data_IF_382961405430
#
_entry.id   IF_382961405430
#
_cell.length_a   1.000
_cell.length_b   1.000
_cell.length_c   1.000
_cell.angle_alpha   90.00
_cell.angle_beta   90.00
_cell.angle_gamma   90.00
#
_symmetry.space_group_name_H-M   'P 1'
#
loop_
_entity.id
_entity.type
_entity.pdbx_description
1 polymer ?
#
# COMPACT_ATOMS: atom_id res chain seq x y z
N UNK A 1 0.99 27.41 -21.36
CA UNK A 1 2.06 26.75 -21.14
C UNK A 1 2.07 25.23 -20.99
N UNK A 2 1.46 25.12 -19.57
CA UNK A 2 0.85 24.20 -19.51
C UNK A 2 -0.27 23.25 -19.79
N UNK A 3 -0.88 23.52 -19.98
CA UNK A 3 -2.52 22.73 -21.35
C UNK A 3 -2.05 22.73 -22.38
N UNK A 4 -0.63 23.31 -23.05
CA UNK A 4 0.00 22.21 -24.48
C UNK A 4 0.70 21.00 -23.59
N UNK A 5 1.13 21.26 -23.00
CA UNK A 5 2.34 19.83 -22.59
C UNK A 5 1.65 18.71 -21.96
N UNK A 6 0.12 18.88 -21.65
CA UNK A 6 -0.53 18.33 -21.12
C UNK A 6 -1.30 17.61 -22.62
N UNK A 7 -1.62 18.27 -23.56
CA UNK A 7 -2.16 17.64 -24.52
C UNK A 7 -1.38 16.99 -25.43
N UNK A 8 -0.16 17.80 -25.60
CA UNK A 8 0.78 16.97 -26.50
C UNK A 8 1.14 15.87 -26.27
N UNK A 9 1.46 15.58 -24.86
CA UNK A 9 1.87 14.16 -24.60
C UNK A 9 1.49 13.03 -23.85
N UNK A 10 0.59 13.70 -22.81
CA UNK A 10 0.02 13.21 -21.79
C UNK A 10 -1.76 12.38 -21.96
N UNK A 11 -2.52 13.58 -22.82
CA UNK A 11 -3.94 13.44 -23.23
C UNK A 11 -3.49 12.43 -24.89
N UNK A 12 -2.79 11.53 -24.84
CA UNK A 12 -2.98 10.79 -26.23
C UNK A 12 -3.75 9.87 -26.30
N UNK A 13 -4.41 9.55 -27.35
CA UNK A 13 -4.79 8.14 -26.98
C UNK A 13 -4.17 6.57 -26.88
N UNK A 14 -2.88 6.80 -27.12
CA UNK A 14 -1.99 5.81 -26.83
C UNK A 14 -2.05 5.36 -24.95
N UNK A 15 -2.00 6.74 -24.30
CA UNK A 15 -1.35 6.62 -23.39
C UNK A 15 -2.72 6.38 -22.93
N UNK A 16 -4.11 6.51 -22.67
CA UNK A 16 -5.47 5.95 -22.42
C UNK A 16 -5.55 4.89 -22.89
N UNK A 17 -5.51 3.90 -23.85
CA UNK A 17 -4.76 2.87 -23.75
C UNK A 17 -4.17 1.92 -23.37
N UNK A 18 -3.20 2.54 -23.44
CA UNK A 18 -2.05 1.54 -21.90
C UNK A 18 -2.59 1.96 -20.73
N UNK A 19 -3.17 3.07 -20.06
CA UNK A 19 -3.89 2.99 -18.67
C UNK A 19 -4.72 1.84 -18.89
N UNK A 20 -5.71 2.05 -20.06
CA UNK A 20 -6.59 1.17 -19.47
C UNK A 20 -6.36 -0.64 -19.79
N UNK A 21 -5.17 -1.04 -20.56
CA UNK A 21 -4.67 -2.11 -20.68
C UNK A 21 -4.21 -2.28 -19.21
N UNK A 22 -3.14 -1.84 -18.64
CA UNK A 22 -2.65 -1.64 -17.30
C UNK A 22 -3.48 -2.33 -16.35
N UNK A 23 -4.56 -0.84 -16.42
CA UNK A 23 -5.64 -1.71 -14.88
C UNK A 23 -6.11 -2.64 -15.32
N UNK A 24 -6.56 -3.46 -16.71
CA UNK A 24 -7.15 -4.92 -16.62
C UNK A 24 -6.21 -5.87 -16.44
N UNK A 25 -5.11 -5.78 -16.92
CA UNK A 25 -3.78 -6.54 -15.81
C UNK A 25 -3.68 -6.06 -14.32
N UNK A 26 -3.63 -5.33 -13.83
CA UNK A 26 -3.81 -5.13 -12.36
C UNK A 26 -5.45 -5.90 -12.11
N UNK A 27 -6.42 -5.63 -12.07
CA UNK A 27 -7.48 -6.71 -12.19
C UNK A 27 -7.36 -7.92 -12.10
N UNK A 28 -6.60 -8.47 -13.62
CA UNK A 28 -6.54 -10.02 -13.34
C UNK A 28 -5.01 -10.56 -12.48
N UNK A 29 -4.25 -9.69 -11.94
CA UNK A 29 -3.51 -10.26 -11.20
C UNK A 29 -3.97 -10.21 -9.31
N UNK A 30 -4.97 -8.74 -9.01
CA UNK A 30 -6.21 -9.36 -8.20
C UNK A 30 -7.10 -10.08 -8.32
N UNK A 31 -7.67 -11.08 -9.31
CA UNK A 31 -8.24 -11.58 -9.27
C UNK A 31 -7.59 -13.34 -9.06
N UNK A 32 -6.17 -13.39 -9.67
CA UNK A 32 -5.11 -13.91 -9.67
C UNK A 32 -4.87 -14.37 -8.14
N UNK A 33 -5.03 -13.62 -6.66
CA UNK A 33 -4.32 -13.77 -6.02
C UNK A 33 -5.37 -14.08 -5.14
N UNK A 34 -6.54 -13.66 -5.23
CA UNK A 34 -7.97 -13.87 -5.31
C UNK A 34 -8.21 -15.59 -5.45
N UNK A 35 -7.78 -15.83 -6.08
CA UNK A 35 -7.91 -17.30 -6.62
C UNK A 35 -6.82 -18.37 -5.46
N UNK A 36 -5.66 -17.56 -5.31
CA UNK A 36 -4.99 -18.31 -4.78
C UNK A 36 -4.53 -18.09 -3.92
N UNK A 37 -4.42 -16.91 -2.81
CA UNK A 37 -4.98 -17.11 -1.59
C UNK A 37 -6.16 -17.81 -1.08
N UNK A 38 -6.75 -18.55 -1.47
CA UNK A 38 -7.97 -19.30 -0.93
C UNK A 38 -7.71 -20.90 -0.87
N UNK A 39 -6.65 -21.17 -0.91
CA UNK A 39 -5.56 -22.11 -0.95
C UNK A 39 -5.42 -22.80 -2.44
N UNK A 40 -4.90 -24.14 -2.38
CA UNK A 40 -5.03 -24.90 -3.37
C UNK A 40 -6.41 -25.94 -3.72
N UNK A 41 -7.28 -25.40 -3.92
CA UNK A 41 -8.59 -25.98 -4.70
C UNK A 41 -9.23 -25.13 -5.30
N UNK A 42 -9.01 -24.94 -6.53
CA UNK A 42 -9.97 -24.67 -7.64
C UNK A 42 -10.78 -25.18 -8.17
N UNK A 43 -10.46 -26.56 -8.05
CA UNK A 43 -10.76 -28.01 -8.58
C UNK A 43 -11.91 -28.17 -8.10
N UNK A 44 -12.61 -28.18 -6.89
CA UNK A 44 -13.94 -28.28 -6.50
C UNK A 44 -14.21 -27.08 -5.62
N UNK A 45 -15.75 -27.14 -6.42
CA UNK A 45 -16.54 -26.05 -5.84
C UNK A 45 -16.79 -25.75 -4.34
N UNK A 46 -16.90 -23.94 -4.30
CA UNK A 46 -17.00 -23.71 -2.78
C UNK A 46 -16.18 -22.49 -2.37
N UNK A 47 -14.94 -21.69 -3.85
CA UNK A 47 -14.59 -20.31 -3.25
C UNK A 47 -15.51 -19.27 -2.84
N UNK A 48 -16.74 -19.25 -4.36
CA UNK A 48 -17.51 -18.33 -4.17
C UNK A 48 -18.28 -18.40 -3.04
N UNK A 49 -18.63 -19.20 -1.83
CA UNK A 49 -19.52 -19.19 -1.05
C UNK A 49 -18.84 -18.67 -0.01
N UNK A 50 -17.56 -19.28 0.43
CA UNK A 50 -16.70 -18.57 1.67
C UNK A 50 -16.72 -17.30 1.49
N UNK A 51 -16.59 -16.32 0.88
CA UNK A 51 -16.24 -14.98 0.88
C UNK A 51 -17.67 -14.38 0.78
N UNK A 52 -18.92 -14.83 -0.17
CA UNK A 52 -20.24 -14.93 0.17
C UNK A 52 -20.34 -14.92 1.71
N UNK A 53 -20.33 -15.80 2.37
CA UNK A 53 -20.61 -16.07 3.74
C UNK A 53 -19.85 -15.10 4.85
N UNK A 54 -18.66 -14.87 4.43
CA UNK A 54 -17.65 -14.01 5.22
C UNK A 54 -18.77 -12.53 5.32
N UNK A 55 -19.37 -12.14 4.02
CA UNK A 55 -19.78 -11.14 3.81
C UNK A 55 -21.43 -10.85 4.57
N UNK A 56 -21.86 -12.40 4.47
CA UNK A 56 -23.43 -12.75 5.24
C UNK A 56 -23.21 -12.52 6.93
N UNK A 57 -22.23 -13.19 7.52
CA UNK A 57 -21.83 -13.14 8.24
C UNK A 57 -21.25 -11.49 9.13
N UNK A 58 -20.53 -10.92 8.33
CA UNK A 58 -20.23 -9.79 8.66
C UNK A 58 -21.35 -8.98 8.92
N UNK A 59 -22.54 -8.99 8.26
CA UNK A 59 -23.77 -8.14 8.09
C UNK A 59 -24.24 -8.86 9.37
N UNK A 60 -24.08 -9.41 9.82
CA UNK A 60 -24.56 -9.74 10.96
C UNK A 60 -24.16 -9.73 12.57
N UNK A 61 -22.50 -9.52 12.44
CA UNK A 61 -21.96 -9.74 13.49
C UNK A 61 -20.75 -8.76 13.26
N UNK A 62 -20.82 -8.12 11.78
CA UNK A 62 -19.54 -6.40 11.92
C UNK A 62 -20.24 -5.74 13.46
N UNK A 63 -19.11 -4.52 13.24
CA UNK A 63 -19.43 -3.41 13.93
C UNK A 63 -18.89 -4.19 15.47
N UNK A 64 -19.55 -3.14 16.36
CA UNK A 64 -19.44 -2.67 17.64
C UNK A 64 -19.50 -3.82 18.32
N UNK A 65 -19.08 -4.83 19.14
CA UNK A 65 -19.48 -5.81 20.28
C UNK A 65 -20.50 -6.21 20.94
N UNK A 66 -21.39 -6.94 20.75
CA UNK A 66 -22.22 -6.84 22.13
C UNK A 66 -22.38 -8.13 22.50
N UNK A 67 -22.46 -8.40 23.76
CA UNK A 67 -22.86 -9.61 24.49
C UNK A 67 -23.78 -10.58 23.51
N UNK A 68 -25.27 -9.84 23.37
CA UNK A 68 -26.12 -10.66 22.30
C UNK A 68 -25.34 -11.15 21.09
N UNK A 69 -24.64 -10.31 20.19
CA UNK A 69 -23.58 -10.88 19.28
C UNK A 69 -22.74 -12.25 19.62
N UNK A 70 -21.82 -12.06 21.03
CA UNK A 70 -21.33 -13.16 21.85
C UNK A 70 -22.19 -14.28 21.47
N UNK A 71 -23.20 -14.37 22.35
CA UNK A 71 -23.79 -14.96 22.33
C UNK A 71 -24.63 -16.39 21.22
N UNK A 72 -25.30 -15.57 20.21
CA UNK A 72 -25.67 -15.31 18.99
C UNK A 72 -24.65 -16.68 18.36
N UNK A 73 -23.47 -15.94 18.22
CA UNK A 73 -22.21 -16.17 17.69
C UNK A 73 -21.30 -17.49 17.98
N UNK A 74 -21.53 -17.77 19.63
CA UNK A 74 -21.62 -19.14 20.31
C UNK A 74 -22.49 -20.27 19.71
N UNK A 75 -23.82 -19.96 19.75
CA UNK A 75 -24.60 -21.01 19.03
C UNK A 75 -24.16 -21.59 17.91
N UNK A 76 -24.12 -20.50 16.84
CA UNK A 76 -23.94 -20.82 15.80
C UNK A 76 -22.81 -21.73 15.21
N UNK A 77 -21.72 -21.81 16.46
CA UNK A 77 -20.96 -22.45 16.50
C UNK A 77 -21.22 -23.84 17.01
N UNK A 78 -22.08 -23.71 17.71
CA UNK A 78 -22.42 -25.28 18.40
C UNK A 78 -23.18 -26.16 17.39
N UNK A 79 -24.03 -25.08 16.44
CA UNK A 79 -24.76 -25.66 15.42
C UNK A 79 -23.86 -26.17 14.36
N UNK A 80 -22.74 -25.65 13.84
CA UNK A 80 -21.62 -25.66 12.83
C UNK A 80 -20.86 -27.11 13.46
N UNK A 81 -20.20 -26.97 14.75
CA UNK A 81 -19.57 -28.38 15.13
C UNK A 81 -20.65 -29.34 15.48
N UNK A 82 -22.35 -29.41 15.71
CA UNK A 82 -22.83 -30.71 15.38
C UNK A 82 -22.99 -30.73 14.02
N UNK A 83 -23.37 -30.36 13.34
CA UNK A 83 -22.87 -30.82 11.88
C UNK A 83 -21.83 -31.33 11.45
N UNK A 84 -20.76 -30.71 11.61
CA UNK A 84 -19.18 -31.22 11.31
C UNK A 84 -19.35 -32.74 12.07
N UNK A 85 -19.80 -32.87 13.32
CA UNK A 85 -19.84 -34.34 14.21
C UNK A 85 -20.60 -35.43 13.48
N UNK A 86 -22.00 -35.08 12.70
CA UNK A 86 -22.83 -35.46 11.95
C UNK A 86 -22.69 -35.89 10.29
N UNK A 87 -21.92 -35.12 9.36
CA UNK A 87 -21.70 -35.36 8.36
C UNK A 87 -20.13 -35.66 8.10
N UNK A 88 -19.05 -35.67 8.54
CA UNK A 88 -17.81 -35.56 8.90
C UNK A 88 -17.13 -34.12 7.93
N UNK A 89 -15.95 -34.62 7.40
CA UNK A 89 -15.40 -34.11 6.13
C UNK A 89 -16.13 -34.33 4.33
N UNK A 90 -16.56 -33.82 4.37
CA UNK A 90 -17.28 -34.13 2.88
C UNK A 90 -16.95 -33.64 1.81
N UNK A 91 -16.98 -33.83 0.57
CA UNK A 91 -16.46 -33.92 -0.88
C UNK A 91 -17.53 -33.18 -1.73
N UNK A 92 -18.86 -33.37 -1.26
CA UNK A 92 -20.10 -33.01 -2.23
C UNK A 92 -20.38 -31.54 -1.18
N UNK A 93 -21.32 -30.86 -1.36
CA UNK A 93 -21.39 -29.15 -0.62
C UNK A 93 -22.83 -29.20 -0.20
N UNK A 94 -23.43 -29.69 1.10
CA UNK A 94 -24.77 -29.60 1.31
C UNK A 94 -25.58 -28.42 1.96
N UNK A 95 -26.73 -28.55 1.62
CA UNK A 95 -27.54 -27.38 2.09
C UNK A 95 -27.56 -26.90 3.33
N UNK A 96 -28.00 -25.74 3.57
CA UNK A 96 -27.95 -25.37 4.83
C UNK A 96 -26.68 -25.35 5.98
N UNK A 97 -25.74 -25.24 5.15
CA UNK A 97 -24.59 -24.64 5.61
C UNK A 97 -23.79 -23.04 4.62
N UNK A 98 -23.24 -22.38 5.24
CA UNK A 98 -22.52 -21.33 4.57
C UNK A 98 -21.86 -21.41 3.50
N UNK A 99 -20.53 -22.37 4.05
CA UNK A 99 -19.56 -22.22 2.82
C UNK A 99 -19.62 -23.69 2.10
N UNK A 100 -21.11 -23.98 2.22
CA UNK A 100 -21.14 -25.83 1.79
C UNK A 100 -20.61 -26.68 2.45
N UNK A 101 -19.54 -26.59 3.44
CA UNK A 101 -19.07 -27.24 4.11
C UNK A 101 -18.98 -27.39 5.52
N UNK A 102 -19.35 -28.03 6.27
CA UNK A 102 -19.18 -28.16 7.57
C UNK A 102 -18.05 -27.35 8.43
N UNK A 103 -16.95 -28.66 8.05
CA UNK A 103 -15.32 -28.08 8.26
C UNK A 103 -15.64 -26.70 8.07
N UNK A 104 -15.52 -26.01 6.70
CA UNK A 104 -15.44 -24.52 6.28
C UNK A 104 -16.16 -23.67 7.21
N UNK A 105 -17.59 -23.95 7.87
CA UNK A 105 -18.65 -23.21 8.27
C UNK A 105 -17.95 -23.04 9.84
N UNK A 106 -17.34 -24.24 10.62
CA UNK A 106 -16.36 -24.30 12.07
C UNK A 106 -15.50 -23.09 12.11
N UNK A 107 -14.53 -23.19 10.79
CA UNK A 107 -13.65 -22.52 10.67
C UNK A 107 -13.93 -20.95 10.50
N UNK A 108 -14.30 -20.40 10.29
CA UNK A 108 -14.90 -19.44 9.44
C UNK A 108 -15.93 -18.85 10.41
N UNK A 109 -16.86 -19.30 11.46
CA UNK A 109 -17.03 -18.58 12.87
C UNK A 109 -16.12 -18.88 13.84
N UNK A 110 -15.19 -19.78 13.88
CA UNK A 110 -13.93 -19.43 14.60
C UNK A 110 -12.87 -18.41 14.31
N UNK A 111 -12.65 -18.30 13.17
CA UNK A 111 -11.92 -17.05 12.52
C UNK A 111 -12.58 -15.71 13.32
N UNK A 112 -13.86 -15.79 13.54
CA UNK A 112 -14.99 -14.16 14.05
C UNK A 112 -14.76 -14.44 15.32
N UNK A 113 -14.86 -15.45 16.02
CA UNK A 113 -14.76 -15.69 17.31
C UNK A 113 -13.12 -15.18 17.70
N UNK A 114 -12.28 -15.81 17.10
CA UNK A 114 -10.76 -15.03 17.52
C UNK A 114 -10.90 -13.54 17.66
N UNK A 115 -11.03 -12.98 16.43
CA UNK A 115 -11.52 -11.59 16.02
C UNK A 115 -11.91 -10.61 17.33
N UNK A 116 -12.82 -11.28 17.48
CA UNK A 116 -14.00 -10.97 19.03
C UNK A 116 -12.63 -11.28 20.41
N UNK A 117 -12.37 -12.47 20.43
CA UNK A 117 -11.42 -12.05 21.51
C UNK A 117 -10.37 -11.41 21.46
N UNK A 118 -9.77 -11.07 20.57
CA UNK A 118 -8.70 -9.97 19.94
C UNK A 118 -9.12 -8.98 20.68
N UNK A 119 -10.00 -8.49 20.16
CA UNK A 119 -10.80 -6.76 20.27
C UNK A 119 -10.78 -6.55 21.68
N UNK A 120 -11.63 -7.77 22.42
CA UNK A 120 -11.71 -7.74 23.97
C UNK A 120 -10.78 -7.40 24.69
N UNK A 121 -9.63 -8.13 24.64
CA UNK A 121 -8.24 -8.25 24.99
C UNK A 121 -7.26 -7.20 24.55
N UNK A 122 -8.09 -6.91 23.70
CA UNK A 122 -6.41 -5.68 23.12
C UNK A 122 -5.87 -4.64 23.97
N UNK A 123 -6.95 -4.27 24.47
CA UNK A 123 -7.21 -2.96 25.97
C UNK A 123 -6.34 -3.28 27.09
N UNK A 124 -6.58 -4.64 27.28
CA UNK A 124 -5.31 -4.89 28.12
C UNK A 124 -4.19 -5.18 27.75
N UNK A 125 -3.77 -5.49 26.69
CA UNK A 125 -2.77 -6.18 26.01
C UNK A 125 -1.74 -4.86 25.99
N UNK A 126 -2.18 -3.91 25.19
CA UNK A 126 -1.75 -2.38 24.80
C UNK A 126 -1.43 -1.62 26.34
N UNK A 127 -2.34 -1.90 27.25
CA UNK A 127 -1.69 -1.35 28.59
C UNK A 127 -0.85 -2.02 28.96
N UNK A 128 -0.34 -3.38 28.94
CA UNK A 128 0.78 -3.99 29.38
C UNK A 128 2.04 -3.45 28.38
N UNK A 129 1.70 -3.68 26.65
CA UNK A 129 3.09 -3.09 26.32
C UNK A 129 3.19 -2.01 26.43
N UNK A 130 2.40 -1.19 26.88
CA UNK A 130 2.58 0.28 27.30
C UNK A 130 3.59 0.37 28.93
N UNK A 131 3.33 -0.11 29.66
CA UNK A 131 3.51 -0.64 31.16
C UNK A 131 5.07 -0.81 30.82
N UNK A 132 5.07 -2.18 30.48
CA UNK A 132 6.75 -2.55 30.06
C UNK A 132 7.39 -1.38 29.48
N UNK A 133 7.00 -0.94 28.74
CA UNK A 133 7.75 -0.15 28.08
C UNK A 133 8.02 0.83 28.94
N UNK A 134 7.14 1.74 29.76
CA UNK A 134 7.90 2.60 30.65
C UNK A 134 8.78 2.08 31.71
N UNK A 135 8.44 0.66 32.29
CA UNK A 135 9.50 0.12 33.00
C UNK A 135 10.96 -0.39 32.38
N UNK A 136 10.82 -0.68 31.47
CA UNK A 136 12.36 -0.46 30.40
C UNK A 136 12.85 1.38 30.36
N UNK A 137 11.86 2.30 30.08
CA UNK A 137 12.54 3.30 30.38
C UNK A 137 13.29 3.79 31.41
N UNK A 138 12.85 3.49 32.61
CA UNK A 138 13.25 3.91 34.13
C UNK A 138 14.43 3.05 33.90
N UNK A 139 14.50 1.83 33.64
CA UNK A 139 15.60 1.14 33.85
C UNK A 139 17.05 1.28 32.93
N UNK A 140 16.82 2.25 31.73
CA UNK A 140 17.27 2.90 31.11
C UNK A 140 18.27 4.30 31.21
N UNK A 141 17.25 4.86 32.29
CA UNK A 141 17.48 6.42 32.86
C UNK A 141 19.47 6.71 33.23
N UNK A 142 19.72 7.78 33.28
CA UNK A 142 21.11 7.74 33.68
C UNK A 142 22.24 6.52 32.53
N UNK A 143 21.59 5.56 32.26
CA UNK A 143 22.54 4.53 31.02
C UNK A 143 22.61 4.94 29.82
N UNK A 144 21.52 4.58 29.31
CA UNK A 144 21.48 5.03 27.54
C UNK A 144 20.35 5.80 27.09
N UNK A 145 20.91 6.85 26.74
CA UNK A 145 19.48 7.69 26.55
C UNK A 145 18.99 7.21 25.28
N UNK A 146 19.59 7.12 23.93
CA UNK A 146 18.63 6.32 23.40
C UNK A 146 17.86 5.42 23.04
N UNK A 147 18.20 3.99 24.40
CA UNK A 147 16.95 3.35 24.91
C UNK A 147 15.63 3.54 25.29
N UNK A 148 16.34 4.70 26.36
CA UNK A 148 15.38 4.91 27.51
C UNK A 148 14.44 6.38 26.34
N UNK A 149 14.73 6.58 25.49
CA UNK A 149 13.96 7.36 24.55
C UNK A 149 12.69 7.03 23.70
N UNK A 150 13.70 5.71 23.36
CA UNK A 150 12.50 4.65 22.24
C UNK A 150 11.89 4.27 23.46
N UNK A 151 12.04 4.00 24.20
CA UNK A 151 10.99 3.00 25.17
C UNK A 151 10.16 3.78 25.32
N UNK A 152 10.09 5.54 25.87
CA UNK A 152 9.38 6.34 26.06
C UNK A 152 8.29 6.78 24.48
N UNK A 153 9.30 6.29 23.60
CA UNK A 153 8.39 6.39 22.32
C UNK A 153 7.25 5.57 22.22
N UNK A 154 7.57 4.12 22.30
CA UNK A 154 7.02 2.64 22.40
C UNK A 154 6.20 2.93 23.74
N UNK A 155 6.12 3.66 24.85
CA UNK A 155 5.10 3.07 25.71
C UNK A 155 3.68 4.84 25.10
N UNK A 156 4.60 5.87 24.66
CA UNK A 156 3.42 6.86 23.67
C UNK A 156 2.69 6.21 22.75
N UNK A 157 3.06 5.61 22.12
CA UNK A 157 2.54 4.41 20.70
C UNK A 157 1.25 4.14 20.88
N UNK A 158 1.67 3.31 22.55
CA UNK A 158 0.63 2.21 22.70
C UNK A 158 -0.32 2.41 24.53
N UNK A 159 -0.04 4.05 24.85
CA UNK A 159 -0.89 4.18 25.28
C UNK A 159 -2.37 4.38 25.07
N UNK A 160 -3.55 3.39 26.39
CA UNK A 160 -4.51 4.08 26.26
C UNK A 160 -5.27 3.66 24.76
N UNK A 161 -4.77 2.83 24.23
CA UNK A 161 -5.54 1.97 23.07
C UNK A 161 -6.69 1.08 23.65
N UNK A 162 -7.70 1.05 22.63
CA UNK A 162 -8.85 0.17 23.15
C UNK A 162 -9.37 -0.24 21.27
N UNK A 163 -9.99 -1.47 21.36
CA UNK A 163 -10.25 -2.54 20.05
C UNK A 163 -11.99 -2.63 20.24
N UNK A 164 -12.96 -1.75 19.98
CA UNK A 164 -14.33 -2.42 20.53
C UNK A 164 -15.35 -3.14 19.26
N UNK A 165 -14.55 -3.18 18.21
CA UNK A 165 -15.55 -3.38 17.08
C UNK A 165 -14.93 -4.38 16.35
N UNK A 166 -15.84 -5.26 15.78
CA UNK A 166 -15.13 -5.91 14.63
C UNK A 166 -15.15 -6.13 13.26
N UNK A 167 -14.05 -5.93 12.52
CA UNK A 167 -13.54 -5.45 10.83
C UNK A 167 -12.87 -6.72 10.17
N UNK A 168 -13.75 -7.18 9.25
CA UNK A 168 -13.10 -7.77 8.22
C UNK A 168 -11.95 -6.90 7.60
N UNK A 169 -10.75 -8.01 8.39
CA UNK A 169 -8.84 -7.54 7.82
C UNK A 169 -9.16 -7.70 6.04
N UNK A 170 -9.45 -8.71 5.42
CA UNK A 170 -8.76 -9.41 4.60
C UNK A 170 -8.59 -8.10 3.14
N UNK A 171 -9.59 -7.27 3.34
CA UNK A 171 -9.56 -6.07 2.24
C UNK A 171 -8.70 -5.23 2.50
N UNK A 172 -8.20 -5.00 3.78
CA UNK A 172 -7.04 -3.58 3.97
C UNK A 172 -5.54 -4.85 4.23
N UNK A 173 -5.75 -5.70 4.35
CA UNK A 173 -4.29 -6.45 4.24
C UNK A 173 -3.63 -6.93 3.16
N UNK A 174 -4.53 -6.84 1.83
CA UNK A 174 -4.14 -7.53 0.82
C UNK A 174 -4.23 -5.81 0.03
N UNK A 175 -4.45 -4.90 0.44
CA UNK A 175 -4.36 -3.24 -0.02
C UNK A 175 -2.95 -3.22 -0.12
N UNK A 176 -2.50 -3.23 1.41
CA UNK A 176 -1.23 -2.88 2.34
C UNK A 176 -0.02 -3.86 1.92
N UNK A 177 -0.03 -4.95 1.58
CA UNK A 177 0.74 -5.41 0.93
C UNK A 177 0.61 -5.75 -1.10
N UNK A 178 -0.40 -4.89 -1.23
CA UNK A 178 -0.59 -5.19 -3.11
C UNK A 178 0.35 -4.49 -3.20
N UNK A 179 2.18 -4.53 -4.15
CA UNK A 179 2.99 -3.68 -4.34
C UNK A 179 2.66 -3.92 -6.05
N UNK A 180 1.50 -4.77 -6.93
CA UNK A 180 1.85 -4.52 -8.32
C UNK A 180 1.14 -3.70 -9.29
N UNK A 181 0.04 -2.83 -8.33
CA UNK A 181 -0.45 -1.95 -8.71
C UNK A 181 0.87 -0.54 -8.91
N UNK A 182 1.76 -0.56 -7.89
CA UNK A 182 2.67 0.53 -8.27
C UNK A 182 3.62 0.36 -9.60
N UNK A 183 3.86 -1.30 -9.24
CA UNK A 183 5.22 -1.79 -10.55
C UNK A 183 4.72 -1.42 -11.95
N UNK A 184 3.14 -1.47 -12.50
CA UNK A 184 3.08 -0.97 -13.41
C UNK A 184 2.53 0.52 -13.39
N UNK A 185 1.90 1.21 -12.30
CA UNK A 185 2.06 2.86 -12.64
C UNK A 185 3.65 3.08 -12.90
N UNK A 186 5.03 2.71 -12.39
CA UNK A 186 6.14 2.97 -12.84
C UNK A 186 6.46 2.68 -14.67
N UNK A 187 6.07 1.51 -14.94
CA UNK A 187 5.64 1.34 -16.27
C UNK A 187 5.16 2.18 -17.03
N UNK A 188 3.97 3.02 -17.19
CA UNK A 188 2.80 3.90 -17.68
C UNK A 188 3.85 4.98 -17.27
N UNK A 189 4.67 5.59 -15.74
CA UNK A 189 5.06 6.85 -16.05
C UNK A 189 6.15 6.78 -17.15
N UNK A 190 7.18 5.91 -17.05
CA UNK A 190 7.85 5.45 -18.37
C UNK A 190 7.51 5.75 -19.66
N UNK A 191 6.42 5.46 -19.82
CA UNK A 191 5.83 5.37 -21.40
C UNK A 191 5.43 6.99 -21.78
N UNK A 192 5.05 7.55 -20.72
CA UNK A 192 4.42 8.37 -20.84
C UNK A 192 5.37 10.13 -20.75
N UNK A 193 6.61 10.05 -19.67
CA UNK A 193 7.08 11.05 -19.32
C UNK A 193 8.45 10.94 -19.90
N UNK A 194 8.84 9.84 -20.33
CA UNK A 194 10.51 9.37 -20.91
C UNK A 194 10.23 10.19 -22.61
N UNK A 195 9.04 10.33 -22.96
CA UNK A 195 9.46 11.38 -23.90
C UNK A 195 9.58 13.26 -24.39
N UNK A 196 8.76 13.24 -22.92
CA UNK A 196 8.85 14.66 -22.44
C UNK A 196 9.91 15.67 -22.57
N UNK A 197 10.99 15.19 -22.70
CA UNK A 197 12.86 15.36 -22.90
C UNK A 197 13.04 15.15 -24.44
N UNK A 198 13.13 14.07 -24.18
CA UNK A 198 14.10 13.26 -25.54
C UNK A 198 13.39 13.74 -26.94
N UNK A 199 11.58 13.18 -27.13
CA UNK A 199 11.59 13.77 -28.48
C UNK A 199 11.43 14.86 -29.25
N UNK A 200 11.65 16.12 -27.89
CA UNK A 200 12.11 17.64 -28.88
C UNK A 200 13.64 17.86 -29.59
N UNK A 201 14.66 16.51 -29.15
CA UNK A 201 15.61 16.73 -30.09
C UNK A 201 15.78 16.11 -31.03
N UNK A 202 14.67 15.26 -31.25
CA UNK A 202 14.05 14.08 -32.61
C UNK A 202 13.57 15.27 -33.76
N UNK A 203 12.41 16.13 -33.05
CA UNK A 203 11.49 17.27 -33.76
C UNK A 203 12.48 18.42 -33.82
N UNK A 204 13.70 18.69 -33.51
CA UNK A 204 14.23 19.69 -33.59
C UNK A 204 13.54 20.91 -33.10
N UNK A 205 12.88 20.95 -32.11
CA UNK A 205 11.91 22.04 -31.10
C UNK A 205 12.92 22.56 -30.31
N UNK A 206 13.64 22.13 -29.94
CA UNK A 206 14.76 22.51 -28.93
C UNK A 206 15.44 23.67 -29.66
N UNK A 207 15.98 24.16 -31.23
CA UNK A 207 16.37 25.01 -31.41
C UNK A 207 15.45 26.50 -31.47
N UNK A 208 13.73 26.24 -31.16
CA UNK A 208 13.23 27.43 -31.47
C UNK A 208 12.49 27.57 -29.97
N UNK A 209 12.68 26.67 -29.02
CA UNK A 209 12.89 26.71 -27.41
C UNK A 209 14.25 27.84 -27.25
N UNK A 210 15.35 27.62 -27.45
CA UNK A 210 16.45 28.07 -27.46
C UNK A 210 16.41 29.82 -28.12
N UNK A 211 15.50 29.70 -29.17
CA UNK A 211 15.90 31.29 -30.02
C UNK A 211 14.84 32.04 -29.24
N UNK A 212 13.67 31.46 -28.62
CA UNK A 212 12.58 31.95 -27.79
C UNK A 212 12.88 32.78 -26.19
N UNK A 213 14.03 32.45 -25.76
CA UNK A 213 14.66 32.39 -24.99
C UNK A 213 13.90 32.52 -23.42
N UNK A 214 13.17 31.44 -23.43
CA UNK A 214 11.93 31.10 -22.61
C UNK A 214 12.19 29.41 -22.12
N UNK A 215 13.56 28.75 -22.31
CA UNK A 215 13.96 28.04 -21.99
C UNK A 215 13.45 27.49 -20.34
N UNK A 216 14.12 28.18 -19.00
CA UNK A 216 13.47 28.22 -17.97
C UNK A 216 11.74 27.64 -18.05
N UNK A 217 11.09 28.27 -18.39
CA UNK A 217 10.00 28.68 -18.06
C UNK A 217 9.24 27.10 -18.58
N UNK A 218 9.78 26.75 -19.78
CA UNK A 218 9.55 25.35 -20.62
C UNK A 218 10.10 24.33 -19.34
N UNK A 219 11.15 24.04 -18.95
CA UNK A 219 11.51 22.85 -18.13
C UNK A 219 11.11 22.84 -16.90
N UNK A 220 10.52 24.26 -16.16
CA UNK A 220 9.86 24.15 -15.29
C UNK A 220 8.61 23.62 -15.34
N UNK A 221 7.41 23.80 -16.64
CA UNK A 221 6.60 23.71 -17.33
C UNK A 221 6.62 21.95 -17.32
N UNK A 222 7.27 21.19 -18.27
CA UNK A 222 7.52 19.89 -18.09
C UNK A 222 7.65 19.22 -16.65
N UNK A 223 8.57 19.48 -15.73
CA UNK A 223 8.41 18.82 -14.64
C UNK A 223 7.05 18.68 -14.16
N UNK A 224 6.55 20.17 -13.70
CA UNK A 224 5.40 20.29 -13.07
C UNK A 224 4.72 19.57 -14.43
N UNK A 225 4.18 19.64 -15.70
CA UNK A 225 3.48 19.06 -16.12
C UNK A 225 3.76 17.44 -15.46
N UNK A 226 4.66 16.80 -15.42
CA UNK A 226 5.15 15.21 -15.33
C UNK A 226 4.94 14.99 -13.92
N UNK A 227 4.84 15.65 -12.90
CA UNK A 227 4.57 15.44 -11.56
C UNK A 227 2.81 15.37 -11.45
N UNK A 228 2.41 16.65 -12.29
CA UNK A 228 0.47 16.50 -12.21
C UNK A 228 0.03 15.13 -12.70
N UNK A 229 0.70 14.94 -13.63
CA UNK A 229 0.41 13.38 -14.52
C UNK A 229 0.38 12.59 -13.48
N UNK A 230 1.85 12.11 -12.50
CA UNK A 230 1.84 11.16 -12.00
C UNK A 230 1.22 11.03 -11.16
N UNK A 231 0.37 12.19 -10.33
CA UNK A 231 -0.29 12.65 -8.77
C UNK A 231 -1.47 12.08 -9.31
N UNK A 232 -2.60 12.30 -10.79
CA UNK A 232 -3.38 12.09 -11.26
C UNK A 232 -3.79 10.60 -11.58
N UNK A 233 -2.79 9.95 -12.42
CA UNK A 233 -2.41 8.89 -12.63
C UNK A 233 -2.44 7.63 -11.19
N UNK A 234 -1.52 8.05 -10.62
CA UNK A 234 -1.16 7.04 -9.28
C UNK A 234 -2.49 6.87 -8.64
N UNK A 235 -3.57 8.21 -8.74
CA UNK A 235 -4.93 8.45 -7.51
C UNK A 235 -5.59 7.46 -8.49
N UNK A 236 -5.76 7.25 -9.75
CA UNK A 236 -7.03 6.38 -10.82
C UNK A 236 -6.35 5.48 -10.19
N UNK A 237 -5.14 4.39 -10.39
CA UNK A 237 -4.77 3.33 -10.08
C UNK A 237 -4.83 2.77 -8.67
N UNK A 238 -4.78 3.45 -7.71
CA UNK A 238 -4.67 3.68 -5.97
C UNK A 238 -6.11 3.30 -6.06
N UNK A 239 -7.52 4.43 -6.58
CA UNK A 239 -8.89 3.94 -6.87
C UNK A 239 -9.21 2.55 -6.99
N UNK A 240 -8.37 2.61 -8.10
CA UNK A 240 -8.40 1.20 -8.68
C UNK A 240 -8.40 -0.09 -8.02
N UNK A 241 -7.27 -0.49 -7.08
CA UNK A 241 -7.26 -1.28 -6.39
C UNK A 241 -7.83 -1.07 -4.72
N UNK A 242 -8.08 -0.08 -4.58
CA UNK A 242 -9.57 -0.13 -3.12
C UNK A 242 -10.47 -0.51 -4.05
N UNK A 243 -10.98 -0.32 -5.02
CA UNK A 243 -12.77 -0.71 -5.64
C UNK A 243 -12.17 -2.01 -5.59
N UNK A 244 -10.95 -2.74 -6.56
CA UNK A 244 -11.43 -4.14 -6.40
C UNK A 244 -11.27 -5.10 -5.27
N UNK A 245 -10.26 -4.65 -4.41
CA UNK A 245 -10.39 -5.26 -2.96
C UNK A 245 -11.75 -4.73 -2.33
N UNK A 246 -12.35 -3.42 -2.54
CA UNK A 246 -13.85 -3.72 -1.98
C UNK A 246 -14.74 -4.58 -2.94
N UNK A 247 -14.81 -4.83 -4.17
CA UNK A 247 -15.75 -5.93 -4.53
C UNK A 247 -15.63 -6.99 -4.20
N UNK A 248 -14.46 -7.57 -3.61
CA UNK A 248 -13.75 -9.09 -3.84
C UNK A 248 -13.82 -9.37 -1.86
N UNK A 249 -13.73 -8.64 -1.49
CA UNK A 249 -13.67 -8.42 0.28
C UNK A 249 -14.78 -7.59 1.34
N UNK A 250 -15.08 -6.75 0.54
CA UNK A 250 -16.12 -6.00 1.55
C UNK A 250 -14.84 -5.06 1.94
N UNK A 251 -14.44 -3.68 1.91
CA UNK A 251 -14.57 -2.36 2.82
C UNK A 251 -15.45 -1.84 3.65
N UNK A 252 -15.03 -1.96 5.21
CA UNK A 252 -16.00 -1.27 6.29
C UNK A 252 -15.15 -0.52 7.11
N UNK A 253 -15.55 -0.40 8.32
CA UNK A 253 -15.08 0.42 9.45
C UNK A 253 -14.05 1.55 9.40
N UNK A 254 -14.14 2.28 8.15
CA UNK A 254 -13.22 3.46 7.57
C UNK A 254 -13.04 4.38 9.26
N UNK A 255 -13.87 4.77 10.28
CA UNK A 255 -13.50 5.16 11.24
C UNK A 255 -12.85 4.71 12.42
N UNK A 256 -12.37 3.66 12.27
CA UNK A 256 -12.11 2.46 13.53
C UNK A 256 -10.05 2.54 13.41
N UNK A 257 -9.74 2.81 14.58
CA UNK A 257 -8.43 2.63 14.96
C UNK A 257 -7.65 1.34 14.04
N UNK A 258 -6.61 1.68 13.10
CA UNK A 258 -6.06 0.17 12.64
C UNK A 258 -5.75 -0.61 12.95
N UNK A 259 -5.00 -1.06 14.36
CA UNK A 259 -5.48 -1.71 15.55
C UNK A 259 -6.19 -2.16 15.57
N UNK A 260 -7.50 -2.28 15.11
CA UNK A 260 -8.56 -3.01 15.14
C UNK A 260 -8.76 -4.51 14.72
N UNK A 261 -8.08 -4.48 13.54
CA UNK A 261 -6.77 -5.46 12.47
C UNK A 261 -6.06 -6.23 13.28
N UNK A 262 -6.02 -7.76 13.84
CA UNK A 262 -5.19 -7.90 14.33
C UNK A 262 -3.73 -8.28 14.04
N UNK A 263 -3.78 -7.94 12.70
CA UNK A 263 -2.30 -7.94 11.54
C UNK A 263 -1.70 -6.74 12.04
N UNK A 264 -2.21 -5.53 12.68
CA UNK A 264 -1.81 -4.50 13.21
C UNK A 264 -1.79 -3.64 14.41
N UNK A 265 -1.72 -4.77 15.11
CA UNK A 265 -1.75 -4.78 16.16
C UNK A 265 -0.44 -3.60 16.91
N UNK A 266 0.24 -3.99 16.32
CA UNK A 266 1.85 -3.34 16.84
C UNK A 266 1.81 -1.65 15.98
N UNK A 267 0.94 -1.81 15.39
CA UNK A 267 0.97 -0.67 14.85
C UNK A 267 1.25 1.10 15.64
N UNK A 268 3.03 1.25 14.93
CA UNK A 268 2.98 2.72 15.55
C UNK A 268 2.49 3.91 15.58
N UNK A 269 1.29 3.98 14.45
CA UNK A 269 0.64 4.92 14.48
C UNK A 269 -0.72 4.71 15.08
N UNK A 270 -1.04 6.07 15.60
CA UNK A 270 -2.80 6.02 16.47
C UNK A 270 -3.87 6.76 14.79
N UNK A 271 -3.94 5.85 13.97
CA UNK A 271 -4.83 6.33 12.62
C UNK A 271 -5.84 5.27 12.19
N UNK A 272 -6.62 5.96 11.85
CA UNK A 272 -8.05 5.18 11.28
C UNK A 272 -7.49 4.40 10.00
N UNK A 273 -8.56 3.56 10.00
CA UNK A 273 -8.41 2.73 8.63
C UNK A 273 -8.50 3.69 7.49
N UNK A 274 -9.28 4.53 7.60
CA UNK A 274 -8.85 5.92 6.27
C UNK A 274 -7.97 6.22 6.23
N UNK A 275 -7.67 7.20 7.47
CA UNK A 275 -6.17 7.42 7.27
C UNK A 275 -5.28 6.53 7.30
N UNK A 276 -4.86 5.52 7.77
CA UNK A 276 -4.33 3.97 6.78
C UNK A 276 -4.19 4.00 5.48
N UNK A 277 -5.42 4.13 4.69
CA UNK A 277 -5.22 3.78 3.29
C UNK A 277 -4.58 5.24 2.47
N UNK A 278 -5.09 6.57 3.38
CA UNK A 278 -4.22 8.14 2.66
C UNK A 278 -2.86 7.93 3.14
N UNK A 279 -2.40 7.22 3.76
CA UNK A 279 -1.05 7.27 4.11
C UNK A 279 -0.50 6.58 2.85
N UNK A 280 -0.98 5.51 2.76
CA UNK A 280 -0.32 4.58 2.18
C UNK A 280 -0.70 5.01 0.58
N UNK A 281 -1.41 5.45 0.17
CA UNK A 281 -1.26 6.61 -1.00
C UNK A 281 -0.39 7.10 -1.42
N UNK A 282 0.10 8.28 -0.29
CA UNK A 282 1.16 9.27 0.10
C UNK A 282 2.67 8.70 -0.37
N UNK A 283 2.53 7.84 0.71
CA UNK A 283 3.92 6.86 0.76
C UNK A 283 3.93 6.02 -1.16
N UNK A 284 2.84 5.77 -1.78
CA UNK A 284 3.34 5.09 -3.04
C UNK A 284 3.68 6.67 -3.94
N UNK A 285 2.68 7.12 -3.78
CA UNK A 285 2.80 8.60 -5.18
C UNK A 285 4.37 9.36 -4.19
N UNK A 286 5.02 9.31 -3.34
CA UNK A 286 5.93 9.85 -2.99
C UNK A 286 7.36 8.83 -3.85
N UNK A 287 7.33 7.75 -3.91
CA UNK A 287 8.37 6.94 -4.92
C UNK A 287 7.89 7.00 -6.19
N UNK A 288 6.54 6.97 -6.79
CA UNK A 288 6.39 7.31 -7.48
C UNK A 288 6.38 8.43 -8.29
N UNK A 289 6.65 9.73 -7.26
CA UNK A 289 7.29 10.98 -7.49
C UNK A 289 8.75 10.59 -8.05
N UNK A 290 9.33 10.49 -6.99
CA UNK A 290 10.77 9.91 -7.07
C UNK A 290 10.79 9.78 -8.71
N UNK A 291 10.84 8.67 -9.03
CA UNK A 291 10.63 7.66 -10.17
C UNK A 291 10.77 8.57 -11.59
N UNK A 292 9.76 9.38 -11.56
CA UNK A 292 9.11 10.01 -12.19
C UNK A 292 10.72 11.23 -12.73
N UNK A 293 11.14 11.38 -11.49
CA UNK A 293 12.11 12.32 -11.94
C UNK A 293 13.04 11.87 -12.48
N UNK A 294 13.46 10.75 -11.90
CA UNK A 294 14.50 10.05 -12.00
C UNK A 294 14.27 9.94 -13.60
N UNK A 295 13.12 9.09 -14.25
CA UNK A 295 12.84 9.39 -15.43
C UNK A 295 13.07 10.07 -16.46
N UNK A 296 12.97 11.39 -15.98
CA UNK A 296 13.03 13.03 -16.72
C UNK A 296 14.08 12.97 -16.76
N UNK A 297 15.32 12.79 -15.61
CA UNK A 297 16.46 13.42 -15.48
C UNK A 297 17.12 11.75 -16.48
N UNK A 298 17.07 10.93 -16.96
CA UNK A 298 17.63 10.23 -17.63
C UNK A 298 17.07 10.61 -19.36
N UNK A 299 16.04 10.91 -19.28
CA UNK A 299 15.69 11.30 -20.51
C UNK A 299 15.94 12.55 -21.21
N UNK A 300 16.54 13.14 -20.07
CA UNK A 300 17.45 14.28 -20.57
C UNK A 300 18.81 14.19 -20.96
N UNK A 301 19.16 13.11 -20.57
CA UNK A 301 20.59 12.83 -21.31
C UNK A 301 20.48 11.69 -22.83
N UNK A 302 19.21 11.30 -23.06
CA UNK A 302 19.42 10.44 -24.40
C UNK A 302 18.88 11.62 -25.26
N UNK A 303 18.95 11.67 -26.66
CA UNK A 303 18.38 12.63 -27.80
C UNK A 303 17.45 11.66 -28.48
N UNK A 304 17.21 10.22 -28.38
CA UNK A 304 16.53 9.25 -28.91
C UNK A 304 15.47 8.83 -27.56
N UNK A 305 14.03 8.92 -27.82
CA UNK A 305 13.03 8.33 -26.85
C UNK A 305 12.92 7.26 -26.93
N UNK A 306 12.86 5.91 -27.72
CA UNK A 306 13.49 5.04 -27.52
C UNK A 306 14.74 4.64 -26.40
N UNK A 307 15.35 4.96 -26.19
CA UNK A 307 16.79 4.86 -25.55
C UNK A 307 16.70 5.04 -24.32
N UNK A 308 15.83 6.52 -24.21
CA UNK A 308 15.14 7.19 -23.36
C UNK A 308 14.40 6.22 -22.03
N UNK A 309 13.40 5.63 -23.27
CA UNK A 309 12.45 4.95 -22.59
C UNK A 309 13.25 3.27 -21.56
N UNK A 310 14.05 2.79 -22.61
CA UNK A 310 14.53 1.38 -22.31
C UNK A 310 15.67 2.07 -21.18
N UNK A 311 16.48 2.45 -21.36
CA UNK A 311 17.36 3.09 -19.85
C UNK A 311 16.27 3.65 -18.40
N UNK A 312 15.21 3.90 -18.89
CA UNK A 312 14.03 3.92 -17.82
C UNK A 312 13.71 2.85 -17.27
N UNK A 313 13.65 2.04 -18.03
CA UNK A 313 12.85 0.43 -17.74
C UNK A 313 14.01 -0.22 -16.94
N UNK A 314 15.48 -0.45 -17.24
CA UNK A 314 16.31 -0.64 -16.80
C UNK A 314 16.98 -0.41 -15.32
N UNK A 315 16.58 1.49 -15.38
CA UNK A 315 16.62 2.06 -13.95
C UNK A 315 15.55 1.26 -13.09
N UNK A 316 14.25 1.13 -13.22
CA UNK A 316 12.80 0.50 -12.66
C UNK A 316 13.65 -0.84 -12.35
N UNK A 317 13.94 -1.58 -12.80
CA UNK A 317 14.55 -2.90 -12.80
C UNK A 317 15.37 -2.91 -11.66
N UNK A 318 16.76 -2.30 -11.83
CA UNK A 318 17.49 -1.96 -11.27
C UNK A 318 17.25 -1.46 -9.14
N UNK A 319 15.91 -0.62 -9.14
CA UNK A 319 15.60 -0.30 -8.12
C UNK A 319 14.80 -1.08 -7.21
N UNK A 320 14.15 -2.37 -8.11
CA UNK A 320 12.76 -2.91 -7.84
C UNK A 320 13.82 -4.45 -7.07
N UNK A 321 14.94 -5.19 -7.98
CA UNK A 321 15.97 -5.54 -8.13
C UNK A 321 16.97 -5.92 -6.65
N UNK A 322 17.62 -4.32 -7.07
CA UNK A 322 18.72 -3.95 -6.24
C UNK A 322 18.19 -3.78 -4.59
N UNK A 323 16.79 -3.61 -4.44
CA UNK A 323 16.44 -3.72 -2.87
C UNK A 323 16.27 -4.76 -2.19
N UNK A 324 16.50 -5.66 -2.71
CA UNK A 324 16.77 -7.12 -2.00
C UNK A 324 18.39 -6.88 -1.18
N UNK A 325 19.00 -6.09 -2.10
CA UNK A 325 20.67 -6.18 -1.80
C UNK A 325 20.67 -5.17 -1.10
N UNK A 326 20.54 -4.12 -0.69
CA UNK A 326 20.54 -2.90 -0.04
C UNK A 326 20.40 -3.55 1.60
N UNK A 327 21.36 -2.57 2.51
CA UNK A 327 21.04 -2.52 4.20
C UNK A 327 19.58 -2.25 4.03
N UNK A 328 19.22 -2.88 5.19
CA UNK A 328 17.63 -2.34 5.46
C UNK A 328 17.13 -0.89 6.04
N UNK A 329 18.38 -0.07 5.94
CA UNK A 329 17.74 1.38 6.21
C UNK A 329 17.85 2.28 5.21
N UNK A 330 18.41 2.30 4.16
CA UNK A 330 18.58 2.61 2.97
C UNK A 330 18.09 1.96 1.91
N UNK A 331 16.41 1.73 1.77
CA UNK A 331 15.88 1.29 0.56
C UNK A 331 14.29 1.60 0.23
N UNK A 332 14.94 2.62 -0.71
CA UNK A 332 13.29 3.16 -1.48
C UNK A 332 12.20 2.56 -1.84
N UNK A 333 12.45 1.47 -2.07
CA UNK A 333 11.21 0.40 -2.48
C UNK A 333 10.65 0.12 -1.39
N UNK A 334 11.04 -0.39 -0.12
CA UNK A 334 10.71 -0.51 1.07
C UNK A 334 8.90 0.21 1.46
N UNK A 335 9.46 1.50 1.09
CA UNK A 335 7.67 1.80 1.00
C UNK A 335 6.39 2.02 0.86
N UNK A 336 6.77 0.86 -0.71
CA UNK A 336 6.07 0.62 -1.63
C UNK A 336 4.38 -0.62 -0.96
N UNK A 337 5.65 -1.25 -0.02
CA UNK A 337 4.42 -2.13 0.84
C UNK A 337 4.28 -1.61 1.93
N UNK A 338 3.20 -1.55 2.78
CA UNK A 338 3.09 -0.29 3.83
C UNK A 338 2.59 -1.44 5.07
N UNK A 339 2.12 -2.56 4.33
CA UNK A 339 2.12 -3.77 5.43
C UNK A 339 3.19 -3.96 6.92
N UNK A 340 4.32 -3.88 6.34
CA UNK A 340 5.27 -4.21 7.10
C UNK A 340 5.42 -2.76 7.94
N UNK A 341 5.38 -1.20 7.56
CA UNK A 341 5.12 -0.11 8.34
C UNK A 341 3.82 -0.28 9.41
N UNK A 342 3.00 -0.83 9.26
CA UNK A 342 1.78 -0.71 10.01
C UNK A 342 1.97 -2.24 10.71
N UNK A 343 2.29 -3.27 10.71
CA UNK A 343 2.68 -4.94 11.35
C UNK A 343 3.58 -4.22 12.10
N UNK A 344 4.59 -3.52 12.40
CA UNK A 344 6.18 -3.85 13.61
C UNK A 344 6.38 -2.10 13.93
N UNK A 345 6.86 -2.52 14.99
CA UNK A 345 7.36 -0.87 15.58
C UNK A 345 8.71 -1.11 15.19
N UNK A 346 9.44 -0.08 14.28
CA UNK A 346 10.54 0.16 13.55
C UNK A 346 10.86 1.49 14.21
N UNK A 347 11.64 1.71 14.31
CA UNK A 347 12.81 2.75 15.25
C UNK A 347 14.56 2.90 14.62
N UNK A 348 15.00 3.74 14.18
CA UNK A 348 16.67 3.94 13.79
C UNK A 348 17.07 5.09 14.44
N UNK A 349 17.84 4.87 15.40
CA UNK A 349 18.77 5.99 15.85
C UNK A 349 19.58 7.06 15.32
N UNK A 350 18.88 8.06 15.07
CA UNK A 350 19.59 9.37 14.80
C UNK A 350 20.13 10.24 15.57
N UNK A 351 21.59 10.35 15.57
CA UNK A 351 21.77 10.95 16.73
C UNK A 351 21.63 11.06 18.38
N UNK A 352 20.82 10.32 18.90
CA UNK A 352 20.64 9.80 20.13
C UNK A 352 19.34 10.01 20.07
N UNK A 353 18.70 10.15 18.83
CA UNK A 353 17.05 10.07 18.99
C UNK A 353 16.10 8.36 18.57
N UNK A 354 15.27 8.22 18.93
CA UNK A 354 14.78 7.26 17.77
C UNK A 354 13.19 7.76 16.79
N UNK A 355 13.98 7.62 15.71
CA UNK A 355 12.88 8.46 14.53
C UNK A 355 12.37 6.94 13.52
N UNK A 356 11.12 6.89 13.25
CA UNK A 356 10.69 5.75 12.55
C UNK A 356 11.29 5.82 11.44
N UNK A 357 11.59 4.35 11.20
CA UNK A 357 12.45 3.75 10.26
C UNK A 357 11.63 4.21 8.58
N UNK A 358 10.35 4.66 8.37
CA UNK A 358 9.79 4.57 7.33
C UNK A 358 9.83 6.10 7.19
N UNK A 359 10.34 7.26 8.36
CA UNK A 359 10.26 8.36 7.98
C UNK A 359 11.69 8.35 7.58
N UNK A 360 12.84 7.87 7.60
CA UNK A 360 13.95 7.80 7.51
C UNK A 360 13.45 7.50 5.64
N UNK A 361 13.42 6.45 5.41
CA UNK A 361 13.03 6.16 3.99
C UNK A 361 12.80 7.38 3.25
N UNK A 362 11.16 7.71 4.13
CA UNK A 362 10.52 8.80 3.05
C UNK A 362 11.49 10.27 2.85
N UNK A 363 12.28 10.44 4.01
CA UNK A 363 13.44 11.76 3.84
C UNK A 363 14.71 11.53 2.86
N UNK A 364 15.10 9.72 2.78
CA UNK A 364 15.39 9.63 1.65
C UNK A 364 15.00 9.69 -0.09
N UNK A 365 13.62 9.34 -0.06
CA UNK A 365 12.68 9.13 -1.34
C UNK A 365 12.95 10.83 -1.75
N UNK A 366 12.63 11.44 -1.02
CA UNK A 366 12.41 13.26 -1.14
C UNK A 366 13.63 14.24 -1.16
N UNK A 367 14.86 13.33 -0.69
CA UNK A 367 16.22 14.00 -1.22
C UNK A 367 16.34 13.49 -2.53
N UNK A 368 16.01 12.10 -3.04
CA UNK A 368 16.31 11.89 -4.25
C UNK A 368 15.55 12.72 -5.31
N UNK A 369 14.26 12.74 -5.15
CA UNK A 369 13.32 13.14 -5.50
C UNK A 369 14.01 14.71 -6.30
N UNK A 370 14.33 15.49 -4.76
CA UNK A 370 15.18 16.99 -5.57
C UNK A 370 16.47 16.42 -5.99
N UNK A 371 17.27 16.03 -6.02
CA UNK A 371 18.64 15.85 -6.74
C UNK A 371 17.68 15.50 -8.24
N UNK A 372 17.06 14.52 -8.70
CA UNK A 372 16.66 14.55 -9.91
C UNK A 372 15.70 15.43 -10.65
N UNK A 373 15.31 16.25 -10.06
CA UNK A 373 14.36 17.47 -10.70
C UNK A 373 15.49 18.16 -10.77
N UNK A 374 16.60 18.34 -10.05
CA UNK A 374 17.17 19.50 -9.91
C UNK A 374 18.71 19.13 -11.24
N UNK A 375 19.21 17.92 -11.24
CA UNK A 375 19.54 17.49 -12.46
C UNK A 375 19.09 17.84 -13.83
N UNK A 376 17.78 17.20 -13.72
CA UNK A 376 16.69 17.55 -14.86
C UNK A 376 16.87 19.07 -15.42
N UNK A 377 16.68 19.90 -14.37
CA UNK A 377 16.40 21.33 -14.78
C UNK A 377 17.85 21.38 -14.99
N UNK A 378 19.02 21.48 -14.11
CA UNK A 378 20.51 21.72 -14.85
C UNK A 378 20.88 21.21 -16.24
N UNK A 379 20.61 20.23 -16.60
CA UNK A 379 20.84 19.65 -18.19
C UNK A 379 19.48 20.31 -19.11
N UNK A 380 18.44 20.22 -18.72
CA UNK A 380 17.33 20.67 -19.69
C UNK A 380 17.61 22.53 -19.54
N UNK A 381 18.63 22.82 -19.05
CA UNK A 381 19.21 24.12 -18.78
C UNK A 381 20.77 24.47 -19.56
N UNK A 382 20.79 23.19 -19.94
CA UNK A 382 22.41 23.20 -20.92
C UNK A 382 21.58 22.68 -22.56
N UNK A 383 20.37 21.74 -22.53
CA UNK A 383 20.33 21.54 -23.81
C UNK A 383 18.77 21.40 -24.29
N UNK A 384 18.25 22.29 -24.11
CA UNK A 384 16.66 23.46 -24.33
C UNK A 384 16.94 24.68 -25.30
#
# INVERSE_FOLDING_TARGET
>A
MLKYELKKYILKPSVIICLAVLLLVNLVKVLEIYCQGSGRQILFSGKGRIEISKDVLYEKYGGEITQEKIESLKAELAVAEQKLEEYGIIEEPIENTYTGYPYGDVNLIKDIISSYEYALLYTNTSNELSDRAAEKAAFYEGRNEYDKRESELYEYCFKGRAADSYINSDAYTNIFDYKFSTVISMLLIVLAVSPIVSKEYVFGYHNLIISSGKRKKVMHAKLFTAALFTVVMSFVVFLSDVFYWNQLYGLSGFGEPIYTLQEYALCPLDLNLFGALAVTYLLRLAILMMFTFLTTAISSFFKNDILSMTASIAAGFILVIGSEHLPGVFNPVSIIGTDSIFSEFSAVNIMGFPVFAFLVTLAEVIILTVIFAFITAKRGLKCC
#
